data_IF_449048905952
#
_entry.id   IF_449048905952
#
_cell.length_a   1.000
_cell.length_b   1.000
_cell.length_c   1.000
_cell.angle_alpha   90.00
_cell.angle_beta   90.00
_cell.angle_gamma   90.00
#
_symmetry.space_group_name_H-M   'P 1'
#
loop_
_entity.id
_entity.type
_entity.pdbx_description
1 polymer ?
#
# COMPACT_ATOMS: atom_id res chain seq x y z
N UNK A 1 4.68 -2.97 11.32
CA UNK A 1 4.09 -3.62 11.10
C UNK A 1 2.51 -3.73 10.54
N UNK A 2 2.20 -4.09 9.37
CA UNK A 2 0.89 -4.10 8.70
C UNK A 2 0.44 -5.62 8.48
N UNK A 3 -1.15 -6.12 9.15
CA UNK A 3 -1.68 -6.89 8.92
C UNK A 3 -3.45 -6.73 8.51
N UNK A 4 -3.32 -7.37 7.53
CA UNK A 4 -4.97 -7.75 7.08
C UNK A 4 -6.00 -7.92 8.10
N UNK A 5 -7.12 -6.66 8.37
CA UNK A 5 -8.02 -7.41 9.19
C UNK A 5 -8.50 -9.33 8.75
N UNK A 6 -8.12 -10.03 9.76
CA UNK A 6 -8.74 -11.68 9.43
C UNK A 6 -10.07 -11.46 9.84
N UNK A 7 -11.18 -11.10 8.76
CA UNK A 7 -12.03 -12.12 9.26
C UNK A 7 -12.14 -13.31 9.10
N UNK A 8 -11.70 -14.44 10.02
CA UNK A 8 -12.07 -15.43 9.97
C UNK A 8 -13.55 -15.60 10.67
N UNK A 9 -14.29 -16.67 9.84
CA UNK A 9 -15.40 -17.60 9.93
C UNK A 9 -16.39 -17.44 11.03
N UNK A 10 -16.22 -16.42 12.00
CA UNK A 10 -16.79 -16.32 13.44
C UNK A 10 -15.77 -15.64 14.35
N UNK A 11 -14.67 -14.59 13.30
CA UNK A 11 -13.92 -13.99 14.65
C UNK A 11 -13.89 -12.52 13.99
N UNK A 12 -14.18 -11.53 14.94
CA UNK A 12 -13.82 -10.12 14.29
C UNK A 12 -12.61 -10.17 14.16
N UNK A 13 -11.91 -9.20 12.89
CA UNK A 13 -10.67 -9.19 12.90
C UNK A 13 -9.64 -8.27 14.03
N UNK A 14 -10.21 -8.20 14.66
CA UNK A 14 -9.72 -7.42 16.07
C UNK A 14 -8.75 -8.59 16.83
N UNK A 15 -9.55 -9.97 16.60
CA UNK A 15 -8.88 -11.08 17.35
C UNK A 15 -6.93 -11.99 17.01
N UNK A 16 -7.24 -11.84 15.36
CA UNK A 16 -5.77 -11.44 14.53
C UNK A 16 -4.56 -10.87 15.05
N UNK A 17 -5.37 -9.70 14.83
CA UNK A 17 -4.34 -8.43 15.06
C UNK A 17 -3.60 -8.45 16.52
N UNK A 18 -4.59 -9.01 17.96
CA UNK A 18 -4.16 -9.00 18.70
C UNK A 18 -3.22 -10.52 18.74
N UNK A 19 -3.50 -11.24 18.87
CA UNK A 19 -2.67 -12.44 18.69
C UNK A 19 -1.32 -12.36 17.97
N UNK A 20 -1.38 -11.38 16.26
CA UNK A 20 -0.11 -11.19 16.08
C UNK A 20 1.19 -10.52 16.61
N UNK A 21 0.05 -9.37 17.85
CA UNK A 21 0.67 -8.48 18.22
C UNK A 21 1.14 -9.13 19.42
N UNK A 22 0.41 -9.66 20.55
CA UNK A 22 0.98 -11.19 21.42
C UNK A 22 1.96 -12.23 21.18
N UNK A 23 1.56 -13.02 19.66
CA UNK A 23 2.54 -14.40 19.73
C UNK A 23 3.60 -13.95 18.83
N UNK A 24 3.53 -13.20 18.03
CA UNK A 24 4.68 -12.90 17.40
C UNK A 24 5.04 -11.42 17.43
N UNK A 25 4.80 -10.12 17.59
CA UNK A 25 5.73 -8.86 17.78
C UNK A 25 6.61 -8.95 19.04
N UNK A 26 5.66 -9.43 19.95
CA UNK A 26 6.39 -9.61 21.17
C UNK A 26 7.39 -11.04 22.01
N UNK A 27 7.47 -11.64 20.83
CA UNK A 27 8.29 -12.80 20.59
C UNK A 27 9.32 -12.74 20.03
N UNK A 28 9.36 -11.95 19.13
CA UNK A 28 10.44 -11.78 18.40
C UNK A 28 10.97 -10.15 18.24
N UNK A 29 9.89 -9.26 18.89
CA UNK A 29 11.20 -8.05 19.80
C UNK A 29 11.08 -7.91 20.91
N UNK A 30 11.21 -8.94 22.28
CA UNK A 30 11.31 -8.63 23.37
C UNK A 30 11.63 -7.51 24.20
N UNK A 31 12.44 -6.94 23.91
CA UNK A 31 13.42 -5.85 24.25
C UNK A 31 12.81 -4.49 23.46
N UNK A 32 11.48 -4.62 22.63
CA UNK A 32 10.98 -3.28 22.30
C UNK A 32 9.69 -2.95 22.82
N UNK A 33 9.17 -1.56 22.56
CA UNK A 33 8.33 -1.34 23.09
C UNK A 33 7.24 -1.33 21.56
N UNK A 34 6.31 -2.61 21.55
CA UNK A 34 5.64 -2.35 20.35
C UNK A 34 4.40 -1.89 20.85
N UNK A 35 3.53 -0.68 19.77
CA UNK A 35 2.67 -0.46 19.98
C UNK A 35 1.44 -1.56 18.91
N UNK A 36 0.16 -1.30 19.72
CA UNK A 36 -0.70 -1.97 18.26
C UNK A 36 -2.04 -0.93 18.07
N UNK A 37 -2.04 -0.72 16.93
CA UNK A 37 -3.54 0.02 16.20
C UNK A 37 -4.32 -0.74 15.44
N UNK A 38 -5.91 -0.26 15.50
CA UNK A 38 -6.96 -1.40 14.98
C UNK A 38 -8.09 -0.22 14.84
N UNK A 39 -9.10 -0.91 13.98
CA UNK A 39 -10.47 -0.24 13.30
C UNK A 39 -10.68 0.62 14.58
N UNK A 40 -10.99 -0.35 15.89
CA UNK A 40 -11.80 -0.36 16.75
C UNK A 40 -11.24 0.60 17.79
N UNK A 41 -9.98 1.35 17.60
CA UNK A 41 -9.84 2.42 19.10
C UNK A 41 -10.30 3.75 18.50
N UNK A 42 -10.61 4.54 19.37
CA UNK A 42 -11.47 5.65 19.38
C UNK A 42 -9.92 6.31 18.56
N UNK A 43 -10.92 7.73 18.05
CA UNK A 43 -10.02 8.90 17.40
C UNK A 43 -8.98 9.06 18.14
N UNK A 44 -9.38 9.12 19.22
CA UNK A 44 -7.72 9.81 20.45
C UNK A 44 -6.96 8.84 20.94
N UNK A 45 -7.47 7.75 21.02
CA UNK A 45 -6.73 6.38 21.62
C UNK A 45 -5.33 6.03 20.65
N UNK A 46 -6.23 6.31 18.89
CA UNK A 46 -5.50 6.14 17.91
C UNK A 46 -4.16 7.18 17.61
N UNK A 47 -4.75 8.73 18.27
CA UNK A 47 -3.60 9.66 17.92
C UNK A 47 -2.83 9.47 18.62
N UNK A 48 -2.89 8.94 19.84
CA UNK A 48 -1.91 8.77 20.94
C UNK A 48 -1.09 7.46 20.87
N UNK A 49 -0.92 6.91 20.34
CA UNK A 49 -0.74 5.65 19.41
C UNK A 49 0.16 6.01 18.50
N UNK A 50 -0.33 7.00 17.57
CA UNK A 50 0.38 7.32 16.50
C UNK A 50 1.52 8.54 17.20
N UNK A 51 1.06 9.19 17.97
CA UNK A 51 2.21 9.78 18.50
C UNK A 51 3.41 10.04 19.19
N UNK A 52 3.36 8.22 20.49
CA UNK A 52 4.37 7.56 20.72
C UNK A 52 5.10 7.10 19.43
N UNK A 53 4.25 6.72 18.82
CA UNK A 53 5.34 5.98 17.67
C UNK A 53 5.90 6.96 16.40
N UNK A 54 5.52 8.17 16.55
CA UNK A 54 6.18 9.55 15.95
C UNK A 54 7.57 9.74 16.73
N UNK A 55 7.47 9.97 17.96
CA UNK A 55 8.12 10.51 19.17
C UNK A 55 9.46 9.42 19.72
N UNK A 56 8.90 8.03 18.79
CA UNK A 56 9.93 7.21 19.03
C UNK A 56 10.23 6.79 20.64
N UNK A 57 8.97 6.97 21.36
CA UNK A 57 8.00 6.18 22.84
C UNK A 57 7.81 4.30 22.32
N UNK A 58 7.36 4.55 20.85
CA UNK A 58 7.43 2.94 20.22
C UNK A 58 8.39 2.69 19.49
N UNK A 59 9.09 2.09 19.55
CA UNK A 59 9.80 0.97 18.72
C UNK A 59 9.15 0.52 17.57
N UNK A 60 8.30 0.06 17.70
CA UNK A 60 7.51 -0.78 16.73
C UNK A 60 6.15 -0.52 16.48
N UNK A 61 4.98 -0.92 16.05
CA UNK A 61 4.02 -0.52 15.73
C UNK A 61 3.55 -1.46 14.68
N UNK A 62 2.20 -2.41 15.24
CA UNK A 62 1.38 -2.98 14.90
C UNK A 62 0.12 -2.77 14.36
N UNK A 63 -0.46 -3.10 13.05
CA UNK A 63 -1.84 -2.49 12.96
C UNK A 63 -2.21 -2.96 11.76
N UNK A 64 -3.87 -2.93 11.96
CA UNK A 64 -4.48 -3.64 10.54
C UNK A 64 -4.09 -2.27 9.35
N UNK A 65 -5.08 -3.17 8.51
CA UNK A 65 -5.31 -1.71 6.76
C UNK A 65 -6.11 -1.10 7.34
N UNK A 66 -5.96 -0.55 8.76
CA UNK A 66 -6.70 1.28 9.02
C UNK A 66 -5.54 2.38 9.04
N UNK A 67 -4.11 1.91 8.64
CA UNK A 67 -3.60 2.73 8.17
C UNK A 67 -4.18 3.11 7.09
N UNK A 68 -4.94 3.45 6.66
CA UNK A 68 -5.92 4.34 5.38
C UNK A 68 -5.19 5.27 5.48
N UNK A 69 -5.29 6.45 6.53
CA UNK A 69 -4.75 7.88 6.44
C UNK A 69 -3.47 8.23 6.97
N UNK A 70 -2.71 8.90 6.59
CA UNK A 70 -1.46 10.14 6.69
C UNK A 70 -0.54 9.84 7.90
N UNK A 71 -0.11 8.45 7.99
CA UNK A 71 0.91 8.03 8.79
C UNK A 71 2.09 8.18 7.80
N UNK A 72 2.74 9.53 8.14
CA UNK A 72 4.27 9.79 7.35
C UNK A 72 5.15 9.74 8.74
N UNK A 73 5.92 8.71 8.88
CA UNK A 73 7.11 8.98 9.81
C UNK A 73 8.17 8.67 9.40
N UNK A 74 8.77 10.16 9.77
CA UNK A 74 10.20 9.52 8.76
C UNK A 74 11.31 8.95 9.48
N UNK A 75 11.39 8.22 10.46
CA UNK A 75 11.76 7.49 10.75
C UNK A 75 11.68 6.01 11.39
N UNK A 76 10.79 5.65 10.93
CA UNK A 76 10.20 4.70 10.14
C UNK A 76 11.27 3.88 8.52
N UNK A 77 12.05 3.03 8.95
CA UNK A 77 13.25 2.64 8.16
C UNK A 77 12.30 1.26 7.63
N UNK A 78 11.70 0.28 8.48
CA UNK A 78 11.31 -1.17 8.30
C UNK A 78 9.84 -1.25 8.21
N UNK A 79 9.15 -1.63 7.09
CA UNK A 79 7.24 -2.12 6.45
C UNK A 79 7.63 -3.44 6.97
N UNK A 80 7.04 -4.28 7.52
CA UNK A 80 6.62 -6.08 6.75
C UNK A 80 4.91 -5.48 6.81
N UNK A 81 4.57 -6.13 5.85
CA UNK A 81 3.40 -5.97 5.11
C UNK A 81 3.12 -8.21 5.33
N UNK A 82 2.13 -8.37 6.08
CA UNK A 82 1.83 -10.05 6.71
C UNK A 82 0.71 -10.03 5.64
N UNK A 83 0.46 -11.43 4.84
CA UNK A 83 -0.46 -11.84 4.03
C UNK A 83 -0.93 -10.54 2.87
N UNK A 84 0.54 -10.38 2.44
CA UNK A 84 0.83 -9.53 1.25
C UNK A 84 -0.29 -10.14 -0.01
N UNK A 85 -0.85 -11.25 -0.20
CA UNK A 85 -1.48 -11.73 -1.12
C UNK A 85 -3.23 -10.81 -0.97
N UNK A 86 -3.49 -10.87 0.13
CA UNK A 86 -4.89 -9.84 0.44
C UNK A 86 -4.93 -8.49 0.03
N UNK A 87 -3.79 -7.99 -0.60
CA UNK A 87 -4.08 -6.59 -1.06
C UNK A 87 -4.04 -6.80 -2.35
N UNK A 88 -4.95 -5.28 -3.24
CA UNK A 88 -4.72 -5.24 -4.71
C UNK A 88 -2.91 -4.76 -4.39
N UNK A 89 -2.33 -4.89 -5.52
CA UNK A 89 -1.09 -3.65 -5.92
C UNK A 89 -1.06 -2.36 -5.73
N UNK A 90 -2.11 -1.69 -5.99
CA UNK A 90 -1.96 -0.67 -5.93
C UNK A 90 -2.00 0.05 -4.34
N UNK A 91 -2.77 -0.62 -3.48
CA UNK A 91 -2.93 -0.51 -2.00
C UNK A 91 -1.30 -0.98 -1.76
N UNK A 92 -0.80 -2.15 -2.06
CA UNK A 92 0.66 -2.54 -1.60
C UNK A 92 1.60 -1.42 -2.03
N UNK A 93 1.47 -0.62 -2.57
CA UNK A 93 2.16 -0.03 -3.83
C UNK A 93 2.70 1.69 -2.70
N UNK A 94 1.17 1.71 -2.47
CA UNK A 94 0.81 3.12 -1.52
C UNK A 94 1.21 2.73 -0.01
N UNK A 95 1.52 1.86 0.49
CA UNK A 95 1.58 1.29 1.85
C UNK A 95 3.27 1.02 2.14
N UNK A 96 4.22 0.74 1.10
CA UNK A 96 5.42 0.92 0.93
C UNK A 96 5.87 2.15 0.56
N UNK A 97 5.08 3.13 -0.35
CA UNK A 97 5.51 4.08 -0.01
C UNK A 97 5.26 5.66 1.08
N UNK A 98 4.69 5.02 2.64
CA UNK A 98 4.88 5.27 3.91
C UNK A 98 6.02 5.19 4.31
N UNK A 99 6.98 4.54 3.96
CA UNK A 99 8.22 4.18 4.40
C UNK A 99 9.69 4.97 3.89
N UNK A 100 10.41 5.33 4.02
CA UNK A 100 11.93 5.75 3.52
C UNK A 100 11.11 7.40 2.70
N UNK A 101 10.93 7.97 3.50
CA UNK A 101 10.86 9.21 3.55
C UNK A 101 11.83 9.93 3.96
N UNK A 102 12.81 9.63 5.16
CA UNK A 102 13.90 10.23 5.62
C UNK A 102 15.23 9.84 4.85
N UNK A 103 16.34 10.33 5.25
CA UNK A 103 17.40 9.95 4.97
C UNK A 103 18.08 8.60 5.11
N UNK A 104 17.52 7.77 5.97
CA UNK A 104 17.72 6.16 6.00
C UNK A 104 17.61 5.64 5.25
N UNK A 105 17.93 4.45 4.41
CA UNK A 105 17.81 3.29 3.60
C UNK A 105 16.62 2.48 4.64
N UNK A 106 15.80 2.27 3.45
CA UNK A 106 14.63 1.48 3.95
C UNK A 106 14.20 0.64 3.03
N UNK A 107 13.61 -0.33 4.07
CA UNK A 107 13.31 -1.86 3.44
C UNK A 107 11.47 -1.73 3.53
N UNK A 108 10.81 -2.65 2.56
CA UNK A 108 9.76 -2.96 2.56
C UNK A 108 10.05 -4.45 2.55
N UNK A 109 8.81 -5.74 3.48
CA UNK A 109 9.17 -7.00 3.21
C UNK A 109 7.45 -7.34 3.03
N UNK A 110 7.45 -7.28 2.06
CA UNK A 110 6.12 -8.72 1.63
C UNK A 110 6.13 -10.10 2.07
N UNK A 111 5.08 -10.63 2.93
CA UNK A 111 5.00 -11.69 3.59
C UNK A 111 4.00 -12.65 2.98
N UNK A 112 3.63 -13.61 2.82
CA UNK A 112 2.90 -14.42 1.75
C UNK A 112 3.26 -16.10 1.98
N UNK A 113 2.19 -16.68 2.55
CA UNK A 113 2.34 -18.23 2.40
C UNK A 113 1.40 -18.82 1.14
N UNK A 114 1.23 -18.23 0.32
CA UNK A 114 0.05 -18.11 -0.60
C UNK A 114 1.17 -18.70 -2.27
N UNK A 115 1.71 -19.70 -2.44
CA UNK A 115 2.59 -20.83 -3.30
C UNK A 115 2.08 -20.45 -4.72
N UNK A 116 0.58 -19.63 -4.91
CA UNK A 116 0.48 -19.10 -6.41
C UNK A 116 1.18 -18.92 -7.09
N UNK A 117 1.47 -19.37 -8.68
CA UNK A 117 2.68 -18.93 -9.01
C UNK A 117 2.14 -17.37 -9.74
N UNK A 118 0.77 -17.10 -10.23
CA UNK A 118 0.04 -15.77 -10.48
C UNK A 118 0.18 -15.09 -9.33
N UNK A 119 0.12 -15.43 -8.05
CA UNK A 119 0.41 -14.61 -6.70
C UNK A 119 2.05 -13.84 -6.62
N UNK A 120 2.46 -14.78 -6.46
CA UNK A 120 4.14 -14.76 -6.76
C UNK A 120 4.68 -13.80 -7.58
N UNK A 121 4.10 -14.12 -8.97
CA UNK A 121 4.59 -13.05 -10.08
C UNK A 121 4.36 -11.36 -10.05
N UNK A 122 3.13 -11.16 -9.29
CA UNK A 122 2.31 -10.26 -8.72
C UNK A 122 3.15 -9.49 -7.70
N UNK A 123 3.31 -10.00 -6.59
CA UNK A 123 4.45 -9.63 -5.75
C UNK A 123 5.87 -9.29 -6.03
N UNK A 124 6.46 -10.10 -6.83
CA UNK A 124 8.00 -10.11 -7.01
C UNK A 124 7.77 -9.16 -8.40
N UNK A 125 6.86 -8.57 -9.49
CA UNK A 125 6.46 -7.36 -10.12
C UNK A 125 6.81 -6.19 -9.14
N UNK A 126 5.44 -6.21 -8.05
CA UNK A 126 5.43 -4.63 -7.21
C UNK A 126 7.17 -4.86 -6.40
N UNK A 127 7.94 -5.59 -6.00
CA UNK A 127 9.51 -5.44 -5.53
C UNK A 127 10.49 -5.25 -6.85
N UNK A 128 10.04 -5.77 -8.18
CA UNK A 128 11.29 -4.97 -9.40
C UNK A 128 10.68 -3.36 -9.93
N UNK A 129 9.42 -2.94 -9.19
CA UNK A 129 9.41 -1.29 -9.23
C UNK A 129 8.92 -0.71 -8.53
N UNK A 130 9.58 0.67 -8.65
CA UNK A 130 8.87 1.80 -7.42
C UNK A 130 7.86 2.23 -8.31
N UNK A 131 7.77 2.63 -10.33
CA UNK A 131 6.76 3.37 -10.65
C UNK A 131 5.09 2.91 -10.89
N UNK A 132 4.89 3.83 -10.09
CA UNK A 132 3.75 3.45 -9.79
C UNK A 132 1.95 3.34 -11.06
N UNK A 133 2.79 4.04 -11.95
CA UNK A 133 2.07 3.61 -13.42
C UNK A 133 2.38 2.32 -13.78
N UNK A 134 3.96 1.89 -13.83
CA UNK A 134 3.75 0.30 -14.29
C UNK A 134 2.85 -0.91 -13.29
N UNK A 135 3.01 -0.15 -11.89
CA UNK A 135 2.30 -0.74 -10.85
C UNK A 135 0.70 -1.07 -11.41
N UNK A 136 0.07 0.01 -11.57
CA UNK A 136 -1.30 0.24 -12.11
C UNK A 136 -1.80 -0.29 -13.30
N UNK A 137 -0.49 -0.55 -14.32
CA UNK A 137 -0.89 -1.28 -15.65
C UNK A 137 -1.12 -2.78 -15.55
N UNK A 138 -0.10 -2.87 -14.69
CA UNK A 138 -0.07 -5.01 -14.59
C UNK A 138 -1.08 -5.11 -13.76
N UNK A 139 -1.45 -4.78 -12.27
CA UNK A 139 -3.02 -4.64 -11.92
C UNK A 139 -4.01 -4.72 -12.92
N UNK A 140 -4.31 -4.19 -13.31
CA UNK A 140 -5.17 -3.98 -14.77
C UNK A 140 -5.03 -5.24 -15.82
N UNK A 141 -4.14 -5.29 -16.22
CA UNK A 141 -3.53 -6.74 -17.12
C UNK A 141 -4.26 -7.80 -16.48
N UNK A 142 -3.23 -8.20 -14.94
CA UNK A 142 -3.91 -9.33 -13.97
C UNK A 142 -5.03 -9.83 -13.70
N UNK A 143 -6.06 -8.66 -13.73
CA UNK A 143 -7.12 -8.29 -13.06
C UNK A 143 -8.27 -8.64 -14.51
N UNK A 144 -8.21 -8.06 -15.62
CA UNK A 144 -8.85 -8.66 -17.00
C UNK A 144 -9.83 -7.48 -16.83
N UNK A 145 -10.51 -7.01 -18.26
CA UNK A 145 -11.39 -6.18 -18.56
C UNK A 145 -13.07 -6.42 -17.36
N UNK A 146 -12.66 -7.44 -17.13
CA UNK A 146 -14.05 -7.99 -16.43
C UNK A 146 -14.75 -7.66 -15.18
N UNK A 147 -13.70 -7.69 -14.20
CA UNK A 147 -13.63 -7.52 -12.74
C UNK A 147 -13.76 -5.96 -12.45
N UNK A 148 -13.29 -4.47 -13.28
CA UNK A 148 -13.19 -3.29 -13.02
C UNK A 148 -14.58 -2.82 -13.26
N UNK A 149 -15.22 -3.20 -13.71
CA UNK A 149 -17.06 -3.01 -14.01
C UNK A 149 -17.64 -4.19 -12.78
N UNK A 150 -17.93 -4.25 -11.61
CA UNK A 150 -18.04 -5.13 -10.43
C UNK A 150 -19.46 -5.77 -11.23
N UNK A 151 -19.62 -6.79 -11.23
CA UNK A 151 -20.61 -7.96 -11.43
C UNK A 151 -21.72 -7.05 -12.08
N UNK A 152 -22.13 -8.03 -13.13
CA UNK A 152 -23.33 -7.27 -13.72
C UNK A 152 -24.09 -6.07 -13.22
N UNK A 153 -23.80 -4.93 -13.46
CA UNK A 153 -24.77 -3.49 -13.61
C UNK A 153 -25.65 -4.28 -14.73
N UNK A 154 -26.47 -4.40 -14.85
CA UNK A 154 -27.95 -4.01 -16.04
C UNK A 154 -28.13 -2.69 -16.43
N UNK A 155 -27.78 -2.05 -16.84
CA UNK A 155 -28.55 -0.69 -17.25
C UNK A 155 -27.59 0.07 -17.76
N UNK A 156 -26.40 0.36 -17.53
CA UNK A 156 -25.29 1.57 -18.13
C UNK A 156 -24.31 0.96 -19.33
N UNK A 157 -24.53 1.98 -20.63
CA UNK A 157 -23.66 1.91 -21.51
C UNK A 157 -22.13 1.92 -21.34
N UNK A 158 -21.91 0.43 -21.84
CA UNK A 158 -20.37 0.19 -22.09
C UNK A 158 -19.28 1.57 -22.15
N UNK A 159 -18.41 2.12 -21.32
CA UNK A 159 -17.86 2.85 -21.73
C UNK A 159 -17.23 2.82 -22.81
N UNK A 160 -17.98 4.30 -23.69
CA UNK A 160 -17.55 3.74 -25.04
C UNK A 160 -15.92 5.41 -25.24
N UNK A 161 -15.55 5.78 -24.48
CA UNK A 161 -14.43 6.55 -24.66
C UNK A 161 -13.18 5.75 -23.78
N UNK A 162 -12.06 5.90 -24.15
CA UNK A 162 -10.59 5.13 -24.01
C UNK A 162 -10.81 3.65 -23.81
N UNK A 163 -9.99 2.75 -24.21
CA UNK A 163 -9.72 1.24 -24.19
C UNK A 163 -8.45 1.50 -23.71
N UNK A 164 -8.62 1.74 -22.34
CA UNK A 164 -7.11 1.78 -21.09
C UNK A 164 -6.03 0.98 -21.99
N UNK A 165 -6.35 -0.18 -22.64
CA UNK A 165 -5.43 -1.38 -23.39
C UNK A 165 -4.85 -1.04 -24.46
N UNK A 166 -5.67 -0.32 -25.41
CA UNK A 166 -5.54 0.28 -26.46
C UNK A 166 -5.27 1.80 -26.79
N UNK A 167 -4.78 2.58 -25.47
CA UNK A 167 -4.64 3.96 -25.69
C UNK A 167 -2.59 4.03 -24.68
N UNK A 168 -2.57 2.85 -24.21
CA UNK A 168 -1.26 2.55 -23.45
C UNK A 168 -0.38 3.60 -24.12
N UNK A 169 -0.21 3.55 -25.57
CA UNK A 169 0.69 4.26 -26.47
C UNK A 169 1.02 5.51 -26.15
N UNK A 170 -0.20 6.53 -26.26
CA UNK A 170 -0.60 7.68 -25.81
C UNK A 170 -0.31 7.91 -24.36
N UNK A 171 -1.27 7.25 -22.82
CA UNK A 171 -0.79 7.32 -21.71
C UNK A 171 0.86 7.25 -21.78
N UNK A 172 1.91 6.70 -22.65
CA UNK A 172 3.60 6.52 -22.21
C UNK A 172 3.89 8.09 -22.99
N UNK A 173 3.21 8.18 -23.50
CA UNK A 173 3.59 9.29 -24.72
C UNK A 173 3.37 11.02 -23.98
N UNK A 174 1.96 10.91 -22.84
CA UNK A 174 1.89 11.94 -21.92
C UNK A 174 2.61 11.77 -21.03
N UNK A 175 2.99 11.05 -20.25
CA UNK A 175 3.94 10.35 -19.09
C UNK A 175 5.20 10.92 -19.97
N UNK A 176 6.11 10.50 -20.76
CA UNK A 176 7.31 11.03 -21.02
C UNK A 176 7.26 12.40 -21.49
N UNK A 177 6.22 13.12 -21.77
CA UNK A 177 6.29 14.51 -21.84
C UNK A 177 6.15 15.04 -20.47
N UNK A 178 5.04 14.55 -19.64
CA UNK A 178 5.35 15.17 -18.47
C UNK A 178 6.91 15.19 -17.57
N UNK A 179 7.43 14.15 -17.76
CA UNK A 179 8.43 13.83 -17.19
C UNK A 179 9.66 14.65 -18.02
N UNK A 180 9.84 14.91 -19.22
CA UNK A 180 10.29 16.07 -20.11
C UNK A 180 10.23 17.82 -19.01
N UNK A 181 9.14 17.46 -19.59
CA UNK A 181 8.35 19.13 -18.50
C UNK A 181 9.11 19.23 -17.10
N UNK A 182 8.93 18.24 -16.36
CA UNK A 182 9.07 18.27 -15.28
C UNK A 182 10.71 18.87 -15.19
N UNK A 183 11.57 17.78 -15.95
CA UNK A 183 12.98 17.86 -15.74
C UNK A 183 13.52 19.46 -16.37
N UNK A 184 12.83 19.75 -17.06
CA UNK A 184 13.19 21.50 -17.43
C UNK A 184 12.53 22.53 -16.81
N UNK A 185 11.51 22.37 -16.25
CA UNK A 185 10.57 22.99 -15.40
C UNK A 185 10.34 22.77 -14.23
N UNK A 186 11.11 22.40 -12.98
CA UNK A 186 10.98 21.37 -11.87
C UNK A 186 9.67 22.24 -10.95
N UNK A 187 9.64 23.59 -11.36
CA UNK A 187 8.55 24.07 -10.49
C UNK A 187 7.27 24.41 -11.33
N UNK A 188 7.42 24.38 -12.72
CA UNK A 188 6.32 25.10 -13.86
C UNK A 188 6.01 26.52 -13.61
N UNK A 189 7.11 27.09 -13.62
CA UNK A 189 7.28 28.84 -13.46
C UNK A 189 7.29 29.17 -15.06
N UNK A 190 7.78 28.53 -15.95
CA UNK A 190 7.88 29.56 -17.15
C UNK A 190 6.22 29.77 -17.90
N UNK A 191 6.29 30.55 -18.34
CA UNK A 191 5.48 32.09 -18.85
C UNK A 191 4.54 30.74 -19.79
N UNK A 192 4.83 29.78 -19.95
CA UNK A 192 4.48 29.12 -21.72
C UNK A 192 3.64 27.77 -20.53
N UNK A 193 3.52 27.21 -19.29
CA UNK A 193 2.60 26.32 -18.48
C UNK A 193 2.43 27.04 -17.87
N UNK A 194 1.84 28.72 -17.88
CA UNK A 194 1.05 29.46 -16.66
C UNK A 194 -0.60 28.88 -17.07
#
# INVERSE_FOLDING_TARGET
MVCPAIEDAGGSGLNAVKSYYEDIAKAYLPDRRVGLMHGKLKPKEKAEVMDDFKSGRLDALVSTTVIEVGVDVPNATVMVIENAERYGLSALHQLRGRVGRGAAESWCFLVSDNASESVQKRLKFLCSTSDGFAVAQYDLETRGPGDFFGSRQHGLPTLQIADLMNDTRTLHAAQSEAVALLAEDPLLERPEHA
#
